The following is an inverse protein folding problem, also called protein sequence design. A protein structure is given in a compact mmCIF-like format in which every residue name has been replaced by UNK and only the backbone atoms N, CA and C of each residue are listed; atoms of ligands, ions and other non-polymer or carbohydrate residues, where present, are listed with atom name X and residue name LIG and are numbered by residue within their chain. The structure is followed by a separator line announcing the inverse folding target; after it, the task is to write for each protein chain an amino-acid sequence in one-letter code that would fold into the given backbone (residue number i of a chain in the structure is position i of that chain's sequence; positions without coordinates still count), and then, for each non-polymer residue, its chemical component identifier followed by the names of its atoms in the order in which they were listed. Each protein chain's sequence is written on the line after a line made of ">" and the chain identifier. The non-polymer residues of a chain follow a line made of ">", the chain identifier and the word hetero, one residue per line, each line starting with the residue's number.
data_IF_294392287812
#
_entry.id   IF_294392287812
#
_cell.length_a   1.000
_cell.length_b   1.000
_cell.length_c   1.000
_cell.angle_alpha   90.00
_cell.angle_beta   90.00
_cell.angle_gamma   90.00
#
_symmetry.space_group_name_H-M   'P 1'
#
loop_
_entity.id
_entity.type
_entity.pdbx_description
1 polymer ?
#
# COMPACT_ATOMS: atom_id res chain seq x y z
N UNK A 1 -6.32 5.29 6.65
CA UNK A 1 -5.89 6.49 5.47
C UNK A 1 -5.33 7.83 6.02
N UNK A 2 -5.97 8.47 6.92
CA UNK A 2 -5.77 9.55 7.73
C UNK A 2 -4.37 9.56 7.97
N UNK A 3 -4.03 8.40 8.61
CA UNK A 3 -2.56 8.38 9.30
C UNK A 3 -1.34 8.23 8.15
N UNK A 4 -1.86 7.82 7.26
CA UNK A 4 -0.51 7.58 5.73
C UNK A 4 -1.12 8.65 4.64
N UNK A 5 -2.19 9.40 4.60
CA UNK A 5 -2.65 10.00 3.80
C UNK A 5 -2.43 11.63 4.62
N UNK A 6 -1.16 11.39 5.70
CA UNK A 6 -1.23 12.90 6.41
C UNK A 6 -0.54 14.02 5.76
N UNK A 7 -1.69 15.03 6.11
CA UNK A 7 -1.50 16.31 5.46
C UNK A 7 0.23 17.20 5.26
N UNK A 8 0.58 17.06 4.01
CA UNK A 8 1.78 17.47 4.03
C UNK A 8 2.19 18.65 4.74
N UNK A 9 2.77 18.35 6.07
CA UNK A 9 3.48 19.19 7.15
C UNK A 9 2.97 19.14 8.22
N UNK A 10 1.62 17.80 8.80
CA UNK A 10 1.22 17.23 10.15
C UNK A 10 2.09 16.61 10.36
N UNK A 11 2.96 15.58 9.55
CA UNK A 11 4.24 14.55 10.58
C UNK A 11 5.47 14.87 9.27
N UNK A 12 6.93 15.48 9.71
CA UNK A 12 7.52 15.67 9.03
C UNK A 12 8.50 14.36 9.77
N UNK A 13 8.74 13.53 9.71
CA UNK A 13 9.91 12.73 9.99
C UNK A 13 11.22 12.82 9.55
N UNK A 14 12.34 13.07 9.91
CA UNK A 14 13.70 12.99 8.87
C UNK A 14 14.21 11.68 8.36
N UNK A 15 13.61 10.77 8.52
CA UNK A 15 13.66 9.98 8.33
C UNK A 15 12.84 7.90 9.02
N UNK A 16 11.94 7.73 8.33
CA UNK A 16 11.13 6.52 8.40
C UNK A 16 12.03 5.28 8.38
N UNK A 17 12.35 4.54 9.81
CA UNK A 17 13.22 3.13 9.05
C UNK A 17 12.23 2.40 8.70
N UNK A 18 10.82 2.29 8.67
CA UNK A 18 9.69 1.20 8.66
C UNK A 18 8.62 1.46 8.10
N UNK A 19 8.51 1.59 6.95
CA UNK A 19 7.19 1.95 6.82
C UNK A 19 6.25 0.63 5.98
N UNK A 20 4.72 -0.08 5.87
CA UNK A 20 4.31 -0.92 5.16
C UNK A 20 2.90 -0.66 5.04
N UNK A 21 2.61 -0.41 3.79
CA UNK A 21 0.88 -0.94 3.71
C UNK A 21 0.67 -2.34 2.88
N UNK A 22 -0.49 -2.76 3.36
CA UNK A 22 -1.12 -3.98 3.14
C UNK A 22 -1.47 -3.98 1.73
N UNK A 23 -1.48 -4.90 1.14
CA UNK A 23 -2.50 -5.40 -0.15
C UNK A 23 -2.46 -6.87 0.08
N UNK A 24 -3.91 -6.89 -0.72
CA UNK A 24 -4.50 -8.58 -0.98
C UNK A 24 -3.36 -9.15 -2.18
N UNK A 25 -3.08 -9.97 -2.25
CA UNK A 25 -2.45 -11.03 -3.53
C UNK A 25 -3.41 -10.88 -4.56
N UNK A 26 -3.27 -11.17 -5.65
CA UNK A 26 -4.48 -11.38 -6.51
C UNK A 26 -5.31 -12.71 -6.36
N UNK A 27 -6.44 -12.45 -6.90
CA UNK A 27 -6.78 -13.53 -7.36
C UNK A 27 -6.83 -15.18 -7.53
N UNK A 28 -6.20 -15.04 -8.25
CA UNK A 28 -5.54 -16.21 -8.79
C UNK A 28 -4.56 -16.88 -7.83
N UNK A 29 -3.73 -15.90 -7.25
CA UNK A 29 -2.66 -16.38 -5.80
C UNK A 29 -3.58 -16.85 -4.87
N UNK A 30 -4.62 -15.89 -4.56
CA UNK A 30 -5.76 -16.55 -3.31
C UNK A 30 -6.56 -17.58 -3.51
N UNK A 31 -6.54 -18.21 -4.89
CA UNK A 31 -6.86 -19.59 -5.04
C UNK A 31 -5.76 -20.30 -5.08
N UNK A 32 -4.64 -20.47 -5.51
CA UNK A 32 -3.55 -21.23 -5.05
C UNK A 32 -3.43 -21.21 -3.22
N UNK A 33 -3.91 -20.59 -2.39
CA UNK A 33 -3.70 -20.45 -0.87
C UNK A 33 -4.41 -21.38 -0.51
N UNK A 34 -5.73 -21.29 -0.62
CA UNK A 34 -6.91 -22.03 -0.35
C UNK A 34 -8.18 -22.06 -0.69
N UNK A 35 -8.79 -23.25 -0.17
CA UNK A 35 -10.19 -23.89 -0.81
C UNK A 35 -11.13 -22.74 -1.57
N UNK A 36 -11.67 -22.75 -2.48
CA UNK A 36 -12.66 -21.54 -2.51
C UNK A 36 -13.99 -21.79 -1.73
N UNK A 37 -14.30 -22.41 -0.97
CA UNK A 37 -15.23 -22.74 0.00
C UNK A 37 -14.43 -21.73 1.46
N UNK A 38 -13.42 -21.50 1.21
CA UNK A 38 -12.64 -20.61 2.29
C UNK A 38 -12.24 -19.43 1.79
N UNK A 39 -12.20 -18.85 0.47
CA UNK A 39 -12.19 -17.80 -0.25
C UNK A 39 -13.48 -17.00 -0.22
N UNK A 40 -14.66 -17.49 -0.30
CA UNK A 40 -16.01 -16.56 -0.34
C UNK A 40 -17.26 -17.22 -0.10
N UNK A 41 -18.30 -16.85 1.06
CA UNK A 41 -17.47 -15.89 2.08
C UNK A 41 -16.63 -16.18 2.76
N UNK A 42 -15.74 -15.15 3.13
CA UNK A 42 -14.82 -14.80 3.61
C UNK A 42 -14.48 -16.06 5.16
N UNK A 43 -13.68 -17.23 4.90
CA UNK A 43 -13.82 -18.30 5.85
C UNK A 43 -12.82 -17.43 7.38
N UNK A 44 -12.82 -16.39 8.03
CA UNK A 44 -12.61 -16.24 8.82
C UNK A 44 -11.12 -16.90 9.62
N UNK A 45 -11.67 -17.65 9.99
CA UNK A 45 -10.15 -19.22 10.63
C UNK A 45 -9.14 -18.65 9.68
N UNK A 46 -9.32 -19.47 8.32
CA UNK A 46 -8.51 -19.74 7.38
C UNK A 46 -7.64 -18.23 6.97
N UNK A 47 -8.80 -17.17 6.95
CA UNK A 47 -8.10 -15.96 6.78
C UNK A 47 -7.41 -15.61 7.29
N UNK A 48 -7.50 -15.63 9.20
CA UNK A 48 -6.49 -15.04 10.21
C UNK A 48 -5.63 -15.75 10.44
N UNK A 49 -5.46 -17.15 10.26
CA UNK A 49 -4.16 -17.59 9.94
C UNK A 49 -3.56 -17.69 8.88
N UNK A 50 -3.41 -17.20 8.11
CA UNK A 50 -3.04 -16.95 6.73
C UNK A 50 -3.07 -15.21 6.68
N UNK A 51 -3.20 -14.75 7.37
CA UNK A 51 -2.94 -12.79 8.22
C UNK A 51 -1.97 -13.23 8.91
N UNK A 52 -1.06 -14.67 9.59
CA UNK A 52 -0.04 -14.02 10.03
C UNK A 52 -0.01 -14.28 11.95
N UNK A 53 -1.21 -13.70 11.81
CA UNK A 53 -1.40 -14.88 13.11
C UNK A 53 -1.39 -13.88 14.84
N UNK A 54 -1.27 -12.80 14.58
CA UNK A 54 -0.93 -11.86 15.26
C UNK A 54 -0.46 -9.78 14.53
N UNK A 55 -0.98 -10.18 13.70
CA UNK A 55 -0.62 -8.14 13.12
C UNK A 55 -2.37 -7.86 12.75
N UNK A 56 -3.25 -8.86 12.66
CA UNK A 56 -4.59 -8.12 12.12
C UNK A 56 -4.76 -7.30 11.16
N UNK A 57 -3.70 -7.56 10.59
CA UNK A 57 -3.45 -6.39 9.07
C UNK A 57 -5.10 -6.93 8.20
N UNK A 58 -5.43 -7.67 7.95
CA UNK A 58 -6.70 -8.08 7.52
C UNK A 58 -8.22 -7.43 7.79
N UNK A 59 -8.06 -7.24 9.55
CA UNK A 59 -9.36 -6.68 9.63
C UNK A 59 -9.40 -5.36 9.54
N UNK A 60 -7.97 -4.25 9.85
CA UNK A 60 -7.92 -2.78 9.28
C UNK A 60 -8.24 -3.16 7.37
N UNK A 61 -7.61 -3.74 6.99
CA UNK A 61 -7.85 -4.04 5.28
C UNK A 61 -9.56 -3.93 4.74
N UNK A 62 -9.97 -4.78 5.78
CA UNK A 62 -11.49 -5.28 4.96
C UNK A 62 -12.06 -3.92 5.78
N UNK A 63 -11.90 -3.50 6.98
CA UNK A 63 -12.77 -2.42 7.38
C UNK A 63 -12.74 -1.32 6.10
N UNK A 64 -10.95 -0.77 5.75
CA UNK A 64 -10.69 0.42 5.34
C UNK A 64 -11.13 0.16 3.55
N UNK A 65 -11.71 -1.12 3.13
CA UNK A 65 -12.07 -1.29 1.66
C UNK A 65 -13.47 -1.50 1.60
N UNK A 66 -14.21 -1.94 2.54
CA UNK A 66 -15.63 -1.25 2.48
C UNK A 66 -15.80 0.03 2.75
N UNK A 67 -15.37 0.61 3.39
CA UNK A 67 -15.75 1.98 3.71
C UNK A 67 -15.01 3.07 2.70
N UNK A 68 -14.33 2.31 1.43
CA UNK A 68 -13.69 3.55 0.21
C UNK A 68 -14.36 3.11 -0.70
N UNK A 69 -14.95 1.64 -0.84
CA UNK A 69 -15.47 0.98 -1.73
C UNK A 69 -16.83 0.26 -2.08
N UNK A 70 -17.18 0.18 -0.65
CA UNK A 70 -18.23 -0.84 -0.77
C UNK A 70 -17.99 -2.28 0.05
N UNK A 71 -19.12 -2.78 0.26
CA UNK A 71 -19.19 -4.46 0.15
C UNK A 71 -19.02 -4.71 -1.22
N UNK A 72 -18.22 -6.29 -0.73
CA UNK A 72 -17.96 -7.21 -2.33
C UNK A 72 -18.98 -8.13 -2.72
N UNK A 73 -19.10 -8.53 -3.71
CA UNK A 73 -20.20 -9.57 -4.40
C UNK A 73 -19.29 -10.46 -4.29
N UNK A 74 -18.01 -10.63 -4.44
CA UNK A 74 -17.63 -11.73 -4.56
C UNK A 74 -15.84 -11.91 -4.48
N UNK A 75 -15.09 -12.70 -4.39
CA UNK A 75 -13.28 -12.77 -4.02
C UNK A 75 -13.15 -12.32 -4.86
N UNK A 76 -13.20 -12.55 -6.85
CA UNK A 76 -12.78 -11.63 -7.52
C UNK A 76 -13.06 -9.52 -6.82
N UNK A 77 -14.34 -9.49 -6.61
CA UNK A 77 -14.29 -7.97 -7.00
C UNK A 77 -13.26 -7.40 -5.13
N UNK A 78 -13.35 -8.73 -4.31
CA UNK A 78 -12.69 -8.33 -3.09
C UNK A 78 -11.12 -8.18 -3.33
N UNK A 79 -10.96 -8.91 -4.00
CA UNK A 79 -9.13 -9.14 -4.63
C UNK A 79 -8.94 -7.77 -5.28
N UNK A 80 -9.93 -7.44 -6.26
CA UNK A 80 -9.61 -6.01 -7.13
C UNK A 80 -9.82 -5.01 -6.21
N UNK A 81 -10.62 -4.78 -4.92
CA UNK A 81 -10.74 -3.45 -4.06
C UNK A 81 -9.72 -3.75 -3.17
N UNK A 82 -8.83 -4.44 -2.79
CA UNK A 82 -7.31 -5.07 -2.25
C UNK A 82 -6.36 -4.57 -2.72
N UNK A 83 -5.86 -4.87 -4.12
CA UNK A 83 -5.40 -4.45 -5.27
C UNK A 83 -5.03 -2.45 -5.26
N UNK A 84 -6.30 -2.63 -5.33
CA UNK A 84 -6.49 -0.74 -5.44
C UNK A 84 -6.05 0.07 -4.28
N UNK A 85 -6.37 -0.55 -3.32
CA UNK A 85 -6.66 0.14 -1.72
C UNK A 85 -4.76 0.21 -1.78
N UNK A 86 -4.12 -1.45 -1.49
CA UNK A 86 -2.76 -0.97 -1.88
C UNK A 86 -1.86 -0.18 -2.85
N UNK A 87 -2.42 0.15 -3.76
CA UNK A 87 -1.75 1.21 -4.68
C UNK A 87 -1.79 1.87 -4.57
N UNK A 88 -3.05 2.49 -4.30
CA UNK A 88 -3.07 3.81 -3.68
C UNK A 88 -2.86 4.47 -2.22
N UNK A 89 -2.05 3.13 -1.20
CA UNK A 89 -1.63 3.74 0.27
C UNK A 89 -0.09 3.73 -0.54
N UNK A 90 0.33 2.84 -1.30
CA UNK A 90 1.87 3.13 -2.23
C UNK A 90 2.54 4.04 -2.04
N UNK A 91 1.23 4.81 -3.80
CA UNK A 91 1.69 5.83 -3.80
C UNK A 91 1.15 7.02 -2.57
N UNK A 92 0.22 7.37 -2.15
CA UNK A 92 0.10 8.00 -1.49
C UNK A 92 1.11 8.34 -0.68
N UNK A 93 2.12 7.30 -0.03
CA UNK A 93 2.94 7.54 1.09
C UNK A 93 4.40 8.20 -0.08
N UNK A 94 4.62 7.41 -0.74
CA UNK A 94 5.69 8.09 -1.42
C UNK A 94 5.73 9.45 -2.13
N UNK A 95 4.40 9.52 -2.79
CA UNK A 95 4.17 11.10 -2.66
C UNK A 95 4.32 12.22 -1.85
N UNK A 96 3.91 11.86 -0.72
CA UNK A 96 4.17 12.81 0.50
C UNK A 96 5.20 12.50 0.60
N UNK A 97 6.30 11.93 0.90
CA UNK A 97 7.88 11.67 1.25
C UNK A 97 8.41 12.19 0.37
N UNK A 98 8.42 12.23 -0.96
CA UNK A 98 8.83 12.95 -2.32
C UNK A 98 8.45 14.64 -1.98
N UNK A 99 7.37 15.20 -1.47
CA UNK A 99 7.24 16.20 -1.57
C UNK A 99 8.12 17.07 -0.56
N UNK A 100 7.91 16.18 0.96
CA UNK A 100 8.15 16.65 2.22
C UNK A 100 9.94 16.46 2.08
N UNK A 101 10.88 16.19 1.18
CA UNK A 101 12.13 15.94 0.98
C UNK A 101 12.31 17.64 0.33
N UNK A 102 11.62 17.97 -0.16
CA UNK A 102 11.69 19.48 -0.66
C UNK A 102 11.59 20.82 -0.34
N UNK A 103 10.73 20.55 0.98
CA UNK A 103 10.06 21.58 2.03
C UNK A 103 11.30 21.60 2.83
N UNK A 104 12.17 22.64 2.79
CA UNK A 104 13.20 22.72 3.21
C UNK A 104 13.10 23.48 4.66
N UNK A 105 12.71 23.25 5.58
CA UNK A 105 12.84 23.89 6.90
C UNK A 105 13.37 22.66 7.34
N UNK A 106 13.49 23.18 8.79
CA UNK A 106 14.12 22.41 9.84
C UNK A 106 14.04 20.81 9.70
N UNK A 107 13.54 20.45 9.08
CA UNK A 107 12.46 19.10 8.84
C UNK A 107 12.27 18.59 7.28
N UNK A 108 12.89 18.17 6.81
CA UNK A 108 13.48 17.44 5.55
C UNK A 108 13.25 15.87 5.53
N UNK A 109 12.10 15.35 4.65
CA UNK A 109 12.44 13.67 4.76
C UNK A 109 13.57 13.22 4.07
N UNK A 110 14.08 12.97 4.46
CA UNK A 110 15.77 12.07 4.17
C UNK A 110 15.80 10.60 3.59
N UNK A 111 14.46 9.85 4.05
CA UNK A 111 14.22 8.48 3.73
C UNK A 111 13.53 7.69 4.38
N UNK A 112 12.48 6.89 3.48
CA UNK A 112 11.86 5.64 3.88
C UNK A 112 12.18 4.67 3.67
N UNK A 113 11.91 3.74 4.48
CA UNK A 113 12.54 2.23 4.18
C UNK A 113 11.14 1.57 4.41
N UNK A 114 10.96 0.40 3.21
CA UNK A 114 10.03 -0.20 2.80
C UNK A 114 9.73 -1.46 3.64
N UNK A 115 8.50 -1.45 4.94
CA UNK A 115 8.72 -2.52 5.32
C UNK A 115 7.32 -3.50 5.01
N UNK A 116 7.41 -4.78 3.90
CA UNK A 116 8.51 -5.25 3.90
C UNK A 116 8.40 -5.69 2.41
N UNK A 117 9.58 -5.99 0.70
CA UNK A 117 9.17 -6.04 -0.22
C UNK A 117 8.28 -7.24 -1.06
N UNK A 118 8.70 -8.27 0.02
CA UNK A 118 8.24 -9.54 -0.46
C UNK A 118 8.07 -10.67 0.73
N UNK A 119 6.68 -11.08 0.50
CA UNK A 119 6.31 -12.18 1.55
C UNK A 119 7.13 -13.76 1.52
N UNK A 120 7.42 -13.83 2.94
CA UNK A 120 8.56 -15.03 2.78
C UNK A 120 7.04 -16.65 2.94
N UNK A 121 6.19 -16.79 2.69
CA UNK A 121 5.05 -17.64 3.04
C UNK A 121 4.40 -16.84 2.61
N UNK A 122 2.98 -17.71 2.62
CA UNK A 122 1.99 -17.54 1.83
C UNK A 122 1.14 -16.94 3.07
N UNK A 123 0.75 -15.83 2.57
CA UNK A 123 0.10 -14.79 3.49
C UNK A 123 -1.27 -13.98 2.87
N UNK A 124 -2.53 -13.64 3.24
CA UNK A 124 -3.23 -12.88 2.72
C UNK A 124 -2.96 -11.34 2.74
N UNK A 125 -2.26 -10.84 3.70
CA UNK A 125 -1.83 -9.44 3.65
C UNK A 125 -0.77 -9.33 2.79
N UNK A 126 -0.68 -9.31 1.92
CA UNK A 126 1.11 -9.27 0.58
C UNK A 126 1.22 -7.74 0.56
N UNK A 127 2.64 -7.41 0.11
CA UNK A 127 3.18 -6.36 -0.09
C UNK A 127 3.15 -6.08 -1.70
N UNK A 128 4.67 -5.45 -1.98
CA UNK A 128 5.05 -5.63 -3.23
C UNK A 128 5.24 -6.37 -3.97
N UNK A 129 5.59 -7.73 -3.73
CA UNK A 129 5.17 -9.14 -4.16
C UNK A 129 4.52 -10.13 -3.05
N UNK A 130 4.16 -11.32 -3.48
CA UNK A 130 3.53 -12.11 -2.79
C UNK A 130 4.39 -13.27 -2.19
N UNK A 131 4.19 -13.80 -1.77
CA UNK A 131 4.99 -15.20 -1.43
C UNK A 131 5.05 -16.47 -2.84
N UNK A 132 4.57 -16.11 -4.00
CA UNK A 132 4.97 -16.88 -5.56
C UNK A 132 5.86 -15.62 -6.15
N UNK A 133 6.32 -14.65 -5.20
CA UNK A 133 7.18 -13.24 -6.80
C UNK A 133 6.05 -13.14 -7.10
N UNK A 134 5.01 -13.08 -7.54
CA UNK A 134 3.98 -12.37 -8.34
C UNK A 134 3.73 -10.64 -7.77
N UNK A 135 3.90 -9.98 -8.60
CA UNK A 135 4.00 -8.47 -8.43
C UNK A 135 2.50 -7.71 -7.86
N UNK A 136 2.29 -7.47 -6.94
CA UNK A 136 0.89 -6.76 -6.36
C UNK A 136 0.48 -4.93 -7.28
N UNK A 137 -0.44 -4.93 -7.25
CA UNK A 137 -0.32 -3.31 -7.65
C UNK A 137 0.38 -2.24 -7.10
N UNK A 138 0.68 -2.29 -5.61
CA UNK A 138 1.39 -1.41 -4.23
C UNK A 138 3.23 -2.13 -5.84
N UNK A 139 3.42 -2.28 -6.05
CA UNK A 139 5.11 -2.48 -6.80
C UNK A 139 4.76 -1.64 -7.99
N UNK A 140 3.67 -1.59 -8.93
CA UNK A 140 4.28 -0.89 -9.88
C UNK A 140 3.71 0.82 -9.75
N UNK A 141 2.67 1.08 -9.10
CA UNK A 141 2.44 2.28 -8.31
C UNK A 141 3.82 2.91 -7.51
N UNK A 142 4.28 2.02 -6.62
CA UNK A 142 5.59 2.72 -6.02
C UNK A 142 6.68 2.88 -7.15
N UNK A 143 6.88 1.95 -8.20
CA UNK A 143 7.80 2.36 -8.99
C UNK A 143 7.21 3.95 -9.88
N UNK A 144 6.14 4.13 -10.20
CA UNK A 144 5.57 5.22 -10.76
C UNK A 144 5.57 6.10 -10.25
N UNK A 145 5.63 6.02 -8.71
CA UNK A 145 5.87 7.47 -8.08
C UNK A 145 7.52 7.60 -7.18
N UNK A 146 8.18 6.80 -7.77
CA UNK A 146 9.55 7.23 -7.77
C UNK A 146 10.18 7.28 -8.72
N UNK A 147 9.54 7.18 -10.28
CA UNK A 147 10.53 7.91 -11.41
C UNK A 147 10.77 9.38 -11.06
N UNK A 148 12.36 9.29 -11.31
CA UNK A 148 13.51 10.79 -11.26
C UNK A 148 12.42 12.39 -11.38
N UNK A 149 11.73 12.43 -12.79
CA UNK A 149 10.53 13.51 -12.97
C UNK A 149 9.04 12.85 -13.02
N UNK A 150 8.54 13.00 -11.82
CA UNK A 150 7.11 12.67 -11.33
C UNK A 150 6.44 13.85 -11.02
N UNK A 151 5.27 14.09 -11.40
CA UNK A 151 4.35 15.10 -11.27
C UNK A 151 2.96 14.38 -10.50
N UNK A 152 2.51 14.75 -9.00
CA UNK A 152 2.11 14.30 -8.34
C UNK A 152 0.71 15.28 -7.66
N UNK A 153 -0.31 14.46 -7.82
CA UNK A 153 -1.70 15.83 -6.86
C UNK A 153 -1.56 16.00 -5.47
N UNK A 154 -1.51 16.79 -5.10
CA UNK A 154 -2.08 17.33 -3.46
C UNK A 154 -3.41 17.56 -2.98
N UNK A 155 -4.08 16.04 -2.39
CA UNK A 155 -5.55 16.47 -2.70
C UNK A 155 -6.10 16.94 -1.08
N UNK A 156 -5.20 17.51 -0.46
CA UNK A 156 -5.77 18.71 0.72
C UNK A 156 -5.56 20.08 0.04
N UNK A 157 -4.29 20.17 -0.85
CA UNK A 157 -4.54 21.34 -1.18
C UNK A 157 -4.72 21.97 -2.67
N UNK A 158 -5.54 20.83 -3.57
CA UNK A 158 -5.84 20.50 -4.25
C UNK A 158 -4.75 21.55 -5.27
N UNK A 159 -3.28 20.99 -5.25
CA UNK A 159 -2.24 21.60 -6.18
C UNK A 159 -1.67 20.46 -6.59
N UNK A 160 -0.57 20.48 -8.19
CA UNK A 160 -0.27 19.81 -9.03
C UNK A 160 1.33 20.33 -8.48
N UNK A 161 2.36 19.32 -7.79
CA UNK A 161 3.48 19.22 -7.66
C UNK A 161 4.66 18.57 -8.63
N UNK A 162 5.84 19.21 -9.12
CA UNK A 162 6.50 18.32 -10.33
C UNK A 162 7.51 18.40 -9.26
N UNK A 163 8.28 16.91 -8.72
CA UNK A 163 9.17 16.59 -8.38
C UNK A 163 10.01 16.49 -9.59
N UNK A 164 11.75 16.74 -9.18
CA UNK A 164 12.67 16.40 -10.32
C UNK A 164 13.99 16.10 -9.25
N UNK A 165 14.51 14.51 -9.06
CA UNK A 165 15.54 14.03 -8.93
C UNK A 165 16.63 13.67 -9.77
N UNK A 166 16.25 14.28 -10.90
CA UNK A 166 17.54 14.38 -11.57
C UNK A 166 18.88 15.30 -11.76
N UNK A 167 19.95 15.18 -11.56
CA UNK A 167 20.90 15.26 -10.82
C UNK A 167 21.38 16.66 -12.01
N UNK A 168 20.59 16.83 -13.17
CA UNK A 168 21.33 18.00 -14.14
C UNK A 168 20.06 18.37 -14.47
N UNK A 169 19.79 20.09 -14.49
CA UNK A 169 18.82 20.20 -14.92
C UNK A 169 18.37 19.96 -16.60
#
# INVERSE_FOLDING_TARGET
>A
YENTASPRGSRVDGFNPEYGAPTLPTVEILREMMDEKDLWPINKEVWDYLDGNGFHLMTTMYTDLVNNYGKSSSIDEFAQKGQLLGAINSKSIWEVWNYNKLDYGDRFCSGLLFWYHNCSMRQVSSRMWDWSLEPTASLYHTANSLEPLHAQFDYLKNTVSVVNDYYRS
#
